data_IF_448715438732
#
_entry.id   IF_448715438732
#
_cell.length_a   1.000
_cell.length_b   1.000
_cell.length_c   1.000
_cell.angle_alpha   90.00
_cell.angle_beta   90.00
_cell.angle_gamma   90.00
#
_symmetry.space_group_name_H-M   'P 1'
#
loop_
_entity.id
_entity.type
_entity.pdbx_description
1 polymer ?
#
# COMPACT_ATOMS: atom_id res chain seq x y z
N UNK A 1 17.93 17.35 -13.86
CA UNK A 1 17.02 17.31 -12.58
C UNK A 1 18.33 16.81 -11.93
N UNK A 2 18.04 16.96 -10.79
CA UNK A 2 19.29 16.54 -9.36
C UNK A 2 19.11 15.05 -8.90
N UNK A 3 19.64 15.21 -8.94
CA UNK A 3 19.77 12.97 -8.26
C UNK A 3 19.48 12.97 -6.77
N UNK A 4 18.70 11.93 -6.33
CA UNK A 4 17.67 11.83 -5.02
C UNK A 4 19.14 11.91 -4.10
N UNK A 5 19.09 12.49 -2.93
CA UNK A 5 19.72 12.13 -1.21
C UNK A 5 20.15 10.21 -1.30
N UNK A 6 20.99 10.16 -1.24
CA UNK A 6 21.65 8.37 -0.56
C UNK A 6 20.41 7.78 0.67
N UNK A 7 20.38 7.77 0.53
CA UNK A 7 19.87 6.28 1.60
C UNK A 7 20.82 5.99 2.89
N UNK A 8 20.06 6.17 4.31
CA UNK A 8 20.92 6.05 4.80
C UNK A 8 21.55 4.69 5.50
N UNK A 9 22.14 4.65 6.15
CA UNK A 9 23.36 3.07 6.33
C UNK A 9 22.58 2.44 7.09
N UNK A 10 22.37 1.00 6.62
CA UNK A 10 21.79 -0.26 6.99
C UNK A 10 22.73 -0.69 8.46
N UNK A 11 22.06 -0.71 9.63
CA UNK A 11 22.41 -0.96 10.89
C UNK A 11 21.76 -1.74 11.59
N UNK A 12 21.58 -3.14 11.19
CA UNK A 12 21.51 -3.93 12.29
C UNK A 12 21.91 -3.97 13.56
N UNK A 13 22.25 -3.57 14.64
CA UNK A 13 22.23 -4.12 15.74
C UNK A 13 21.00 -4.63 16.38
N UNK A 14 21.20 -5.55 16.76
CA UNK A 14 19.90 -6.65 17.20
C UNK A 14 20.59 -6.51 19.28
N UNK A 15 20.55 -5.58 20.01
CA UNK A 15 20.36 -5.69 21.21
C UNK A 15 18.90 -6.23 21.65
N UNK A 16 18.80 -7.30 22.39
CA UNK A 16 17.36 -8.10 22.95
C UNK A 16 17.29 -7.12 24.08
N UNK A 17 16.33 -6.55 24.27
CA UNK A 17 14.98 -6.16 25.21
C UNK A 17 13.97 -7.19 25.23
N UNK A 18 14.23 -7.45 26.43
CA UNK A 18 12.82 -8.13 26.85
C UNK A 18 11.59 -8.05 26.83
N UNK A 19 10.63 -8.31 26.32
CA UNK A 19 9.20 -7.75 26.50
C UNK A 19 8.94 -8.89 27.37
N UNK A 20 8.09 -7.96 28.65
CA UNK A 20 7.19 -9.21 29.37
C UNK A 20 6.30 -10.00 28.99
N UNK A 21 6.07 -11.20 28.88
CA UNK A 21 4.93 -11.97 27.93
C UNK A 21 3.62 -11.68 29.43
N UNK A 22 2.69 -11.21 28.37
CA UNK A 22 1.16 -10.99 29.18
C UNK A 22 0.80 -12.35 29.00
N UNK A 23 0.82 -13.14 30.56
CA UNK A 23 0.04 -14.04 30.85
C UNK A 23 -0.54 -14.15 31.83
N UNK A 24 -1.79 -13.90 32.18
CA UNK A 24 -2.46 -13.75 33.88
C UNK A 24 -3.31 -12.55 33.69
N UNK A 25 -3.92 -12.30 33.60
CA UNK A 25 -5.32 -11.15 34.14
C UNK A 25 -6.72 -11.74 33.58
N UNK A 26 -7.27 -12.64 33.83
CA UNK A 26 -8.29 -12.96 33.92
C UNK A 26 -9.04 -12.34 35.23
N UNK A 27 -9.86 -11.15 35.28
CA UNK A 27 -10.88 -11.16 37.03
C UNK A 27 -11.98 -10.25 36.39
N UNK A 28 -13.07 -10.62 35.98
CA UNK A 28 -14.10 -9.94 35.68
C UNK A 28 -14.39 -9.20 37.39
N UNK A 29 -14.97 -7.78 37.07
CA UNK A 29 -15.44 -6.86 38.05
C UNK A 29 -16.50 -6.12 37.43
N UNK A 30 -17.80 -6.31 37.18
CA UNK A 30 -18.93 -5.85 37.78
C UNK A 30 -18.67 -4.35 38.08
N UNK A 31 -19.88 -3.46 37.27
CA UNK A 31 -20.12 -2.13 37.55
C UNK A 31 -20.37 -1.84 38.56
N UNK A 32 -19.77 -0.72 39.35
CA UNK A 32 -19.89 -0.06 40.81
C UNK A 32 -19.64 2.03 40.34
N UNK A 33 -20.69 2.79 40.42
CA UNK A 33 -20.11 4.14 40.58
C UNK A 33 -19.95 3.90 41.89
N UNK A 34 -18.93 4.82 42.09
CA UNK A 34 -18.20 5.54 43.09
C UNK A 34 -17.24 6.47 42.92
N UNK A 35 -17.71 7.72 42.78
CA UNK A 35 -16.75 9.26 42.88
C UNK A 35 -15.04 9.28 43.93
N UNK A 36 -13.95 9.33 43.01
CA UNK A 36 -13.17 8.89 43.14
C UNK A 36 -12.29 10.33 42.87
N UNK A 37 -12.58 11.23 43.83
CA UNK A 37 -11.78 12.77 43.83
C UNK A 37 -10.51 12.29 44.18
N UNK A 38 -9.41 12.27 43.02
CA UNK A 38 -7.98 12.20 42.80
C UNK A 38 -7.84 13.20 42.00
N UNK A 39 -6.71 14.06 42.55
CA UNK A 39 -6.20 14.99 42.71
C UNK A 39 -5.78 15.11 40.90
N UNK A 40 -6.11 15.35 40.02
CA UNK A 40 -5.53 15.09 38.53
C UNK A 40 -4.56 16.49 38.34
N UNK A 41 -3.50 16.47 38.72
CA UNK A 41 -2.27 16.95 37.99
C UNK A 41 -2.72 16.56 36.55
N UNK A 42 -2.78 17.99 35.49
CA UNK A 42 -2.87 17.77 34.09
C UNK A 42 -2.09 17.47 33.41
N UNK A 43 -1.96 16.15 33.02
CA UNK A 43 -1.26 15.62 32.51
C UNK A 43 -1.74 15.81 30.84
N UNK A 44 -1.29 17.58 31.03
CA UNK A 44 -1.05 18.15 29.44
C UNK A 44 -0.48 16.93 28.37
N UNK A 45 -1.18 15.71 27.28
CA UNK A 45 -0.75 15.06 26.46
C UNK A 45 0.46 15.97 25.83
N UNK A 46 1.68 15.23 25.25
CA UNK A 46 2.51 15.99 23.87
C UNK A 46 0.90 16.17 22.99
N UNK A 47 1.18 17.37 21.86
CA UNK A 47 -0.02 18.11 21.46
C UNK A 47 0.64 16.63 19.76
N UNK A 48 0.13 16.10 19.03
CA UNK A 48 -0.13 15.09 18.40
C UNK A 48 0.46 13.59 18.93
N UNK A 49 0.49 13.33 19.98
CA UNK A 49 0.85 12.35 20.99
C UNK A 49 -0.56 11.45 21.92
N UNK A 50 -1.37 11.79 20.46
CA UNK A 50 -2.79 11.39 21.03
C UNK A 50 -3.01 9.98 20.20
N UNK A 51 -3.36 8.50 21.12
CA UNK A 51 -3.80 7.50 20.51
C UNK A 51 -4.76 7.24 20.17
N UNK A 52 -5.03 6.09 19.31
CA UNK A 52 -6.78 6.41 18.39
C UNK A 52 -6.90 4.74 19.44
N UNK A 53 -8.10 4.71 20.10
CA UNK A 53 -8.75 3.05 20.71
C UNK A 53 -9.06 2.60 19.82
N UNK A 54 -8.87 1.13 20.07
CA UNK A 54 -9.16 -0.36 19.27
C UNK A 54 -10.12 -0.93 19.56
N UNK A 55 -11.45 -0.64 18.97
CA UNK A 55 -12.50 -1.27 19.87
C UNK A 55 -12.61 -2.43 19.17
N UNK A 56 -12.13 -3.30 18.17
CA UNK A 56 -11.77 -4.82 17.74
C UNK A 56 -11.46 -4.39 16.39
N UNK A 57 -10.56 -5.13 16.21
CA UNK A 57 -9.54 -5.16 15.01
C UNK A 57 -9.52 -3.90 13.81
N UNK A 58 -9.23 -2.99 14.77
CA UNK A 58 -9.71 -1.33 13.80
C UNK A 58 -8.02 -1.00 13.49
N UNK A 59 -6.75 -1.62 13.92
CA UNK A 59 -5.62 -1.22 13.68
C UNK A 59 -5.48 -0.54 12.76
N UNK A 60 -6.24 -1.48 11.16
CA UNK A 60 -5.54 -0.88 10.07
C UNK A 60 -6.22 1.29 9.58
N UNK A 61 -7.35 1.14 10.29
CA UNK A 61 -8.02 2.44 10.13
C UNK A 61 -7.35 3.43 11.23
N UNK A 62 -7.12 3.23 12.27
CA UNK A 62 -6.28 3.65 13.22
C UNK A 62 -4.60 4.18 12.41
N UNK A 63 -4.12 3.36 11.75
CA UNK A 63 -2.95 3.44 10.87
C UNK A 63 -3.25 4.85 9.97
N UNK A 64 -4.37 4.28 9.27
CA UNK A 64 -4.24 5.56 8.15
C UNK A 64 -5.23 6.65 8.76
N UNK A 65 -5.89 6.80 9.47
CA UNK A 65 -6.06 7.92 9.85
C UNK A 65 -4.68 8.78 10.70
N UNK A 66 -3.80 7.97 11.59
CA UNK A 66 -2.60 9.03 12.02
C UNK A 66 -1.84 9.07 10.67
N UNK A 67 -1.66 8.49 9.92
CA UNK A 67 -1.30 8.75 8.59
C UNK A 67 -1.96 10.25 8.15
N UNK A 68 -2.57 10.22 7.98
CA UNK A 68 -3.30 11.75 7.64
C UNK A 68 -3.54 12.56 8.51
N UNK A 69 -3.27 12.41 9.80
CA UNK A 69 -3.81 13.47 10.63
C UNK A 69 -2.15 13.68 10.93
N UNK A 70 -1.28 13.24 10.23
CA UNK A 70 0.68 13.84 10.16
C UNK A 70 0.81 14.57 8.92
N UNK A 71 -0.06 14.43 7.89
CA UNK A 71 -0.16 15.43 7.26
C UNK A 71 -0.22 16.87 7.36
N UNK A 72 0.76 17.46 7.13
CA UNK A 72 0.79 19.17 7.39
C UNK A 72 -0.46 19.79 7.21
N UNK A 73 -0.46 19.75 5.90
CA UNK A 73 -1.12 20.84 4.93
C UNK A 73 -2.53 20.43 5.33
N UNK A 74 -2.59 19.24 5.34
CA UNK A 74 -4.55 18.70 5.75
C UNK A 74 -4.59 19.09 7.25
N UNK A 75 -3.95 18.37 8.01
CA UNK A 75 -3.91 18.73 9.55
C UNK A 75 -4.06 20.51 9.68
N UNK A 76 -3.76 21.21 9.63
CA UNK A 76 -3.51 22.88 9.79
C UNK A 76 -4.85 23.18 9.32
N UNK A 77 -5.41 22.96 7.71
CA UNK A 77 -6.68 23.17 7.29
C UNK A 77 -7.77 22.70 8.03
N UNK A 78 -7.95 21.82 8.66
CA UNK A 78 -8.95 21.41 9.81
C UNK A 78 -8.84 21.68 10.73
N UNK A 79 -7.62 21.92 11.21
CA UNK A 79 -7.30 22.52 12.90
C UNK A 79 -7.84 24.11 12.82
N UNK A 80 -7.56 24.66 11.61
CA UNK A 80 -8.18 26.14 11.47
C UNK A 80 -9.91 25.98 10.78
N UNK A 81 -10.36 25.01 11.08
CA UNK A 81 -11.92 24.76 10.94
C UNK A 81 -12.25 25.23 9.16
N UNK A 82 -11.37 25.45 8.27
CA UNK A 82 -11.80 25.83 6.93
C UNK A 82 -12.71 25.02 6.21
N UNK A 83 -12.41 23.56 6.80
CA UNK A 83 -13.49 22.67 6.14
C UNK A 83 -14.97 23.43 6.38
N UNK A 84 -15.09 23.68 7.51
CA UNK A 84 -16.70 24.14 7.69
C UNK A 84 -17.73 24.94 6.89
N UNK A 85 -16.65 26.13 6.27
CA UNK A 85 -17.08 27.02 4.63
C UNK A 85 -17.46 26.24 3.83
N UNK A 86 -16.27 25.09 2.91
CA UNK A 86 -16.43 23.91 2.20
C UNK A 86 -17.19 22.69 2.06
N UNK A 87 -18.11 22.66 3.12
CA UNK A 87 -19.00 21.75 3.12
C UNK A 87 -20.12 21.70 2.50
N UNK A 88 -19.86 20.57 1.16
CA UNK A 88 -21.17 20.56 0.15
C UNK A 88 -22.09 19.50 0.94
N UNK A 89 -23.07 20.46 1.52
CA UNK A 89 -24.06 19.40 1.91
C UNK A 89 -25.48 18.76 0.70
N UNK A 90 -24.99 19.52 -0.31
CA UNK A 90 -25.87 18.95 -1.47
C UNK A 90 -25.38 17.83 -2.22
N UNK A 91 -23.98 17.53 -2.40
CA UNK A 91 -23.53 16.68 -3.09
C UNK A 91 -24.23 15.25 -3.17
N UNK A 92 -24.74 14.73 -4.34
CA UNK A 92 -25.28 13.24 -3.79
C UNK A 92 -24.22 11.98 -4.36
N UNK A 93 -23.04 12.52 -4.38
CA UNK A 93 -22.12 11.52 -3.95
C UNK A 93 -21.37 11.82 -2.26
N UNK A 94 -22.01 12.56 -1.49
CA UNK A 94 -21.28 12.91 -0.71
C UNK A 94 -22.01 12.49 0.35
N UNK A 95 -21.62 12.75 1.41
CA UNK A 95 -22.29 12.39 3.43
C UNK A 95 -22.95 13.32 3.81
N UNK A 96 -23.15 14.77 3.44
CA UNK A 96 -24.20 16.02 3.47
C UNK A 96 -22.89 16.33 4.38
N UNK A 97 -21.60 16.64 4.51
CA UNK A 97 -20.58 17.15 4.95
C UNK A 97 -20.48 16.31 6.47
N UNK A 98 -21.01 15.36 6.74
CA UNK A 98 -20.85 14.49 7.99
C UNK A 98 -19.55 13.53 8.53
N UNK A 99 -18.91 13.38 7.18
CA UNK A 99 -17.42 12.85 7.39
C UNK A 99 -16.36 13.80 7.83
N UNK A 100 -16.53 15.08 6.66
CA UNK A 100 -15.74 15.85 7.27
C UNK A 100 -15.79 16.75 8.26
N UNK A 101 -16.87 16.84 8.59
CA UNK A 101 -16.95 17.83 10.30
C UNK A 101 -16.48 16.24 10.64
N UNK A 102 -16.46 15.43 11.28
CA UNK A 102 -16.50 14.06 12.10
C UNK A 102 -14.61 13.93 11.39
N UNK A 103 -14.55 13.76 10.55
CA UNK A 103 -12.54 13.53 10.54
C UNK A 103 -12.08 15.43 11.25
N UNK A 104 -12.65 16.66 11.27
CA UNK A 104 -11.85 17.74 11.58
C UNK A 104 -11.94 17.57 12.76
N UNK A 105 -13.46 16.61 13.67
CA UNK A 105 -13.30 16.82 14.78
C UNK A 105 -12.13 16.17 15.50
N UNK A 106 -12.53 15.28 14.65
CA UNK A 106 -11.03 13.96 15.25
C UNK A 106 -9.49 14.40 15.47
N UNK A 107 -9.24 15.12 14.26
CA UNK A 107 -8.07 15.54 13.43
C UNK A 107 -7.75 16.78 15.02
N UNK A 108 -8.85 17.87 15.66
CA UNK A 108 -8.71 18.54 16.78
C UNK A 108 -8.33 18.05 18.04
N UNK A 109 -9.41 16.79 17.96
CA UNK A 109 -8.82 15.93 19.40
C UNK A 109 -7.46 15.34 19.16
N UNK A 110 -6.57 14.84 18.16
CA UNK A 110 -5.54 14.59 18.35
C UNK A 110 -4.89 15.22 18.05
N UNK A 111 -4.63 16.88 18.07
CA UNK A 111 -3.60 17.42 18.11
C UNK A 111 -3.70 18.59 19.30
N UNK A 112 -4.91 18.28 20.30
CA UNK A 112 -5.32 19.53 21.34
C UNK A 112 -4.58 19.23 22.57
N UNK A 113 -3.62 18.33 22.08
CA UNK A 113 -2.63 18.21 23.88
C UNK A 113 -3.52 17.64 25.28
N UNK A 114 -5.12 17.25 25.23
CA UNK A 114 -6.09 17.23 25.93
C UNK A 114 -6.28 15.85 26.55
N UNK A 115 -5.51 14.82 25.47
CA UNK A 115 -6.32 13.74 25.44
C UNK A 115 -5.31 12.74 25.49
N UNK A 116 -4.70 11.40 26.14
CA UNK A 116 -3.82 10.63 25.38
C UNK A 116 -4.05 9.58 24.19
N UNK A 117 -5.74 9.31 24.33
CA UNK A 117 -6.58 8.68 23.38
C UNK A 117 -7.72 9.30 22.88
N UNK A 118 -7.94 8.81 21.75
CA UNK A 118 -9.62 9.48 21.33
C UNK A 118 -10.02 8.48 20.58
N UNK A 119 -11.55 8.05 20.13
CA UNK A 119 -12.16 7.44 19.50
C UNK A 119 -12.56 7.78 18.21
N UNK A 120 -12.20 6.75 16.99
CA UNK A 120 -13.08 7.26 15.62
C UNK A 120 -14.15 6.27 15.26
N UNK A 121 -15.04 6.02 16.21
CA UNK A 121 -16.12 4.98 15.92
C UNK A 121 -16.84 6.01 14.89
N UNK A 122 -17.53 7.39 14.95
CA UNK A 122 -18.06 7.56 13.93
C UNK A 122 -17.79 7.14 12.51
N UNK A 123 -16.58 8.41 12.18
CA UNK A 123 -15.87 7.25 10.86
C UNK A 123 -15.76 6.33 11.17
N UNK A 124 -15.63 5.17 11.48
CA UNK A 124 -16.22 3.71 11.71
C UNK A 124 -17.14 3.01 10.93
N UNK A 125 -18.55 3.93 11.66
CA UNK A 125 -19.48 3.49 11.36
C UNK A 125 -19.87 4.20 10.02
N UNK A 126 -19.30 5.05 10.18
CA UNK A 126 -20.20 6.03 8.21
C UNK A 126 -19.11 5.05 7.26
N UNK A 127 -17.32 4.61 7.29
CA UNK A 127 -17.32 3.34 6.28
C UNK A 127 -17.96 2.26 5.93
N UNK A 128 -18.40 1.66 7.42
CA UNK A 128 -19.22 0.79 7.49
C UNK A 128 -20.80 0.64 6.76
N UNK A 129 -21.08 1.51 6.44
CA UNK A 129 -22.34 2.07 5.95
C UNK A 129 -22.38 2.31 4.32
N UNK A 130 -21.12 2.86 3.89
CA UNK A 130 -20.62 2.38 2.70
C UNK A 130 -20.10 1.22 1.94
N UNK A 131 -19.14 0.54 2.67
CA UNK A 131 -18.90 -0.51 2.05
C UNK A 131 -19.13 -1.57 3.26
N UNK A 132 -19.95 -2.45 2.77
CA UNK A 132 -20.55 -3.90 3.15
C UNK A 132 -19.19 -4.42 4.24
N UNK A 133 -18.29 -4.44 3.98
CA UNK A 133 -16.99 -4.89 4.38
C UNK A 133 -16.48 -4.72 5.76
N UNK A 134 -16.81 -3.95 5.76
CA UNK A 134 -15.94 -2.74 7.10
C UNK A 134 -17.36 -3.04 8.32
N UNK A 135 -18.49 -3.56 7.97
CA UNK A 135 -19.42 -4.08 8.97
C UNK A 135 -18.89 -5.05 10.02
N UNK A 136 -17.72 -6.27 10.13
CA UNK A 136 -17.65 -6.79 10.89
C UNK A 136 -16.13 -6.58 12.04
N UNK A 137 -15.65 -7.01 12.67
CA UNK A 137 -14.99 -7.07 13.30
C UNK A 137 -13.42 -7.71 12.40
N UNK A 138 -13.36 -8.02 11.37
CA UNK A 138 -12.48 -8.28 10.35
C UNK A 138 -11.32 -7.24 10.17
N UNK A 139 -10.23 -8.28 9.97
CA UNK A 139 -8.88 -7.59 9.41
C UNK A 139 -8.89 -6.83 8.10
N UNK A 140 -8.81 -5.89 7.85
CA UNK A 140 -9.14 -4.97 6.81
C UNK A 140 -7.88 -4.48 5.95
N UNK A 141 -7.62 -4.25 4.91
CA UNK A 141 -6.41 -3.53 3.81
C UNK A 141 -6.64 -2.24 4.38
N UNK A 142 -5.43 -1.40 5.05
CA UNK A 142 -5.32 -0.25 5.38
C UNK A 142 -5.70 1.08 4.33
N UNK A 143 -5.01 0.33 3.11
CA UNK A 143 -5.31 1.37 1.77
C UNK A 143 -6.27 1.43 1.76
N UNK A 144 -7.22 0.76 1.52
CA UNK A 144 -8.27 0.42 0.53
C UNK A 144 -9.00 1.65 1.50
N UNK A 145 -9.38 1.30 2.94
CA UNK A 145 -9.87 2.39 3.77
C UNK A 145 -9.36 4.12 3.68
N UNK A 146 -8.02 3.78 3.24
CA UNK A 146 -7.37 5.07 3.47
C UNK A 146 -8.09 5.97 1.99
N UNK A 147 -8.16 5.11 0.46
CA UNK A 147 -8.88 5.41 -0.46
C UNK A 147 -10.35 5.79 0.14
N UNK A 148 -10.51 5.31 0.58
CA UNK A 148 -12.61 5.36 0.96
C UNK A 148 -12.58 6.62 1.99
N UNK A 149 -11.72 6.76 2.67
CA UNK A 149 -12.04 7.96 3.67
C UNK A 149 -11.89 9.22 2.87
N UNK A 150 -10.47 9.02 2.03
CA UNK A 150 -9.98 10.62 1.33
C UNK A 150 -11.30 10.38 0.22
N UNK A 151 -11.57 9.62 -0.35
CA UNK A 151 -13.08 9.54 -1.56
C UNK A 151 -13.97 10.67 -0.70
N UNK A 152 -14.56 10.03 0.17
CA UNK A 152 -15.82 10.72 0.83
C UNK A 152 -15.41 11.84 1.80
N UNK A 153 -14.32 12.42 2.27
CA UNK A 153 -13.58 13.79 2.43
C UNK A 153 -13.78 14.82 1.25
N UNK A 154 -13.17 14.17 -0.14
CA UNK A 154 -13.39 14.82 -0.83
C UNK A 154 -14.72 15.36 -1.78
N UNK A 155 -15.89 14.11 -1.66
CA UNK A 155 -17.19 14.16 -1.90
C UNK A 155 -17.62 15.59 -0.73
N UNK A 156 -17.34 15.29 0.10
CA UNK A 156 -18.23 16.34 1.31
C UNK A 156 -17.73 17.79 1.42
N UNK A 157 -16.37 17.96 0.97
CA UNK A 157 -15.74 19.17 0.48
C UNK A 157 -15.04 19.37 -0.43
N UNK A 158 -16.25 19.24 -1.87
CA UNK A 158 -16.08 19.21 -3.51
C UNK A 158 -16.61 20.27 -3.44
N UNK A 159 -16.18 21.53 -3.46
CA UNK A 159 -16.55 22.78 -3.88
C UNK A 159 -17.34 23.37 -5.01
N UNK A 160 -17.26 22.14 -6.65
CA UNK A 160 -18.30 21.63 -7.45
C UNK A 160 -19.48 21.32 -6.80
N UNK A 161 -20.44 22.15 -7.18
CA UNK A 161 -21.59 22.34 -6.45
C UNK A 161 -22.84 21.31 -7.73
N UNK A 162 -22.94 22.10 -9.00
CA UNK A 162 -23.18 21.29 -10.18
C UNK A 162 -21.98 20.52 -11.37
N UNK A 163 -21.82 19.20 -11.04
CA UNK A 163 -20.56 18.36 -11.93
C UNK A 163 -21.19 18.99 -13.36
N UNK A 164 -20.31 19.75 -14.30
CA UNK A 164 -21.17 19.64 -15.61
C UNK A 164 -20.31 18.37 -16.10
N UNK A 165 -21.57 18.41 -17.70
CA UNK A 165 -20.64 17.08 -18.35
C UNK A 165 -19.37 17.83 -19.10
N UNK A 166 -18.10 16.74 -18.91
CA UNK A 166 -17.08 16.90 -19.69
C UNK A 166 -17.11 15.92 -21.01
N UNK A 167 -17.09 16.96 -21.96
CA UNK A 167 -16.93 16.63 -23.22
C UNK A 167 -15.88 15.17 -23.12
N UNK A 168 -15.73 14.22 -24.43
CA UNK A 168 -14.42 13.16 -24.18
C UNK A 168 -13.33 14.33 -25.40
N UNK A 169 -12.13 14.13 -24.58
CA UNK A 169 -10.90 14.81 -25.24
C UNK A 169 -10.46 13.54 -26.32
N UNK A 170 -10.47 14.32 -27.48
CA UNK A 170 -9.73 13.87 -28.73
C UNK A 170 -8.05 13.90 -28.38
N UNK A 171 -7.04 12.68 -28.76
CA UNK A 171 -5.54 12.49 -28.42
C UNK A 171 -5.26 13.62 -29.98
N UNK A 172 -5.92 13.02 -30.99
CA UNK A 172 -5.79 13.29 -32.56
C UNK A 172 -3.90 13.93 -32.72
N UNK A 173 -2.55 13.10 -31.81
CA UNK A 173 -1.88 13.49 -32.51
C UNK A 173 -1.01 14.52 -31.58
N UNK A 174 -2.08 15.06 -30.66
CA UNK A 174 -1.27 16.38 -29.86
C UNK A 174 -0.31 16.58 -29.29
N UNK A 175 0.40 16.74 -28.75
CA UNK A 175 1.33 17.14 -27.64
C UNK A 175 0.72 16.50 -26.36
N UNK A 176 1.38 15.87 -25.64
CA UNK A 176 1.20 15.12 -24.48
C UNK A 176 0.16 15.82 -23.53
N UNK A 177 1.45 16.88 -23.26
CA UNK A 177 1.00 18.00 -22.46
C UNK A 177 -0.10 19.06 -22.67
N UNK A 178 -0.44 19.26 -23.41
CA UNK A 178 -1.83 19.87 -24.11
C UNK A 178 -2.84 19.16 -23.81
N UNK A 179 -3.07 18.08 -24.15
CA UNK A 179 -4.19 16.83 -24.05
C UNK A 179 -4.04 16.74 -22.07
N UNK A 180 -2.79 16.49 -21.45
CA UNK A 180 -2.86 16.17 -19.88
C UNK A 180 -3.58 17.30 -19.72
N UNK A 181 -3.27 18.68 -19.90
CA UNK A 181 -3.63 20.02 -19.29
C UNK A 181 -4.89 19.84 -19.11
N UNK A 182 -5.87 18.99 -20.37
CA UNK A 182 -7.44 20.08 -20.94
C UNK A 182 -7.92 18.48 -20.35
N UNK A 183 -7.47 17.54 -20.13
CA UNK A 183 -7.84 16.63 -18.61
C UNK A 183 -8.34 17.18 -17.16
N UNK A 184 -6.98 17.54 -17.17
CA UNK A 184 -6.85 18.43 -15.69
C UNK A 184 -7.78 19.31 -15.23
N UNK A 185 -7.76 20.12 -16.48
CA UNK A 185 -9.10 20.89 -16.31
C UNK A 185 -10.31 20.53 -16.19
N UNK A 186 -10.63 19.39 -17.47
CA UNK A 186 -11.66 18.89 -17.42
C UNK A 186 -11.74 18.35 -15.92
N UNK A 187 -11.19 17.36 -15.31
CA UNK A 187 -11.22 17.19 -13.79
C UNK A 187 -11.89 18.03 -12.80
N UNK A 188 -10.50 18.83 -12.85
CA UNK A 188 -11.14 20.30 -11.96
C UNK A 188 -12.47 20.37 -11.80
N UNK A 189 -13.17 20.94 -13.06
CA UNK A 189 -14.41 21.62 -13.27
C UNK A 189 -15.51 20.54 -12.87
N UNK A 190 -15.24 19.35 -12.20
CA UNK A 190 -16.05 18.09 -11.50
C UNK A 190 -15.66 18.20 -10.21
N UNK A 191 -14.31 18.20 -9.29
CA UNK A 191 -13.39 17.88 -8.69
C UNK A 191 -12.65 18.93 -7.90
N UNK A 192 -13.57 19.64 -7.20
CA UNK A 192 -12.13 20.56 -6.76
C UNK A 192 -12.67 20.99 -4.95
N UNK A 193 -11.43 19.94 -4.30
CA UNK A 193 -11.49 20.23 -2.76
C UNK A 193 -9.96 20.23 -2.42
N UNK A 194 -9.22 20.40 -0.90
CA UNK A 194 -8.77 20.25 -0.52
C UNK A 194 -7.81 18.79 -0.72
N UNK A 195 -8.62 17.81 -1.12
CA UNK A 195 -8.47 16.31 -1.40
C UNK A 195 -7.88 16.28 -2.60
N UNK A 196 -7.78 17.11 -3.56
CA UNK A 196 -7.54 17.40 -5.22
C UNK A 196 -6.24 17.73 -4.95
N UNK A 197 -5.75 19.08 -4.28
CA UNK A 197 -5.23 19.87 -3.96
C UNK A 197 -3.86 18.78 -3.71
N UNK A 198 -4.23 18.13 -2.56
CA UNK A 198 -2.90 17.88 -1.99
C UNK A 198 -2.68 16.24 -2.48
N UNK A 199 -3.47 14.99 -2.92
CA UNK A 199 -3.48 14.04 -3.00
C UNK A 199 -3.64 13.68 -4.26
N UNK A 200 -4.40 14.63 -5.38
CA UNK A 200 -4.68 13.59 -6.69
C UNK A 200 -3.03 14.45 -7.76
N UNK A 201 -2.44 13.42 -8.02
CA UNK A 201 -2.26 13.39 -9.61
C UNK A 201 -2.71 12.88 -10.91
N UNK A 202 -2.14 12.61 -11.84
CA UNK A 202 -2.50 12.00 -13.38
C UNK A 202 -1.52 11.42 -13.87
N UNK A 203 -1.88 10.28 -14.32
CA UNK A 203 -1.08 9.50 -14.72
C UNK A 203 -1.09 9.51 -16.63
N UNK A 204 -0.02 8.85 -17.17
CA UNK A 204 -0.49 8.72 -19.00
C UNK A 204 -0.72 7.32 -19.12
N UNK A 205 -1.63 6.86 -19.40
CA UNK A 205 -2.37 5.80 -20.30
C UNK A 205 -2.10 5.62 -21.23
N UNK A 206 -1.60 4.84 -21.90
CA UNK A 206 -1.35 4.41 -23.16
C UNK A 206 -1.47 2.70 -23.48
N UNK A 207 -2.91 2.63 -24.06
CA UNK A 207 -3.37 1.24 -24.13
C UNK A 207 -3.25 0.86 -25.95
N UNK A 208 -2.87 0.01 -26.39
CA UNK A 208 -2.82 -0.84 -27.49
C UNK A 208 -3.83 -2.20 -27.79
N UNK A 209 -4.31 -2.25 -29.04
CA UNK A 209 -5.24 -2.72 -29.43
C UNK A 209 -4.28 -4.32 -30.15
N UNK A 210 -4.42 -5.42 -29.50
CA UNK A 210 -3.35 -6.01 -30.24
C UNK A 210 -4.34 -6.64 -31.41
N UNK A 211 -5.48 -6.51 -31.72
CA UNK A 211 -6.14 -6.98 -33.16
C UNK A 211 -5.85 -5.73 -34.25
N UNK A 212 -6.19 -4.34 -33.80
CA UNK A 212 -6.22 -3.82 -34.51
C UNK A 212 -5.19 -2.15 -34.59
N UNK A 213 -4.41 -2.58 -33.89
CA UNK A 213 -3.44 -1.98 -33.40
C UNK A 213 -3.31 -0.26 -32.72
N UNK A 214 -4.66 0.18 -33.14
CA UNK A 214 -5.25 1.21 -32.37
C UNK A 214 -4.68 1.59 -31.21
N UNK A 215 -3.94 2.66 -30.99
CA UNK A 215 -2.94 3.12 -29.89
C UNK A 215 -4.24 3.95 -29.42
N UNK A 216 -4.56 4.36 -28.32
CA UNK A 216 -4.79 5.28 -27.16
C UNK A 216 -4.67 5.47 -26.09
N UNK A 217 -4.48 6.90 -25.81
CA UNK A 217 -3.57 7.79 -24.80
C UNK A 217 -4.80 8.27 -24.29
N UNK A 218 -4.94 7.98 -22.45
CA UNK A 218 -5.97 8.87 -21.76
C UNK A 218 -5.28 8.80 -20.53
N UNK A 219 -5.69 10.49 -19.81
CA UNK A 219 -4.79 10.93 -18.62
C UNK A 219 -5.84 11.07 -17.44
N UNK A 220 -5.79 9.98 -16.44
CA UNK A 220 -6.64 9.97 -15.76
C UNK A 220 -6.32 9.95 -14.19
N UNK A 221 -6.92 10.70 -12.92
CA UNK A 221 -6.53 11.35 -11.66
C UNK A 221 -6.15 10.12 -11.13
N UNK A 222 -5.32 10.37 -10.24
CA UNK A 222 -5.09 8.99 -8.94
C UNK A 222 -4.92 10.19 -7.54
N UNK A 223 -5.65 9.61 -6.71
CA UNK A 223 -5.01 10.12 -5.12
C UNK A 223 -3.99 8.89 -4.68
N UNK A 224 -3.75 7.68 -5.07
CA UNK A 224 -3.15 7.00 -4.29
C UNK A 224 -2.43 5.82 -5.63
N UNK A 225 -0.79 5.90 -5.52
CA UNK A 225 0.07 4.77 -6.28
C UNK A 225 0.48 3.60 -6.05
N UNK A 226 -0.14 2.38 -6.11
CA UNK A 226 0.25 1.45 -5.95
C UNK A 226 1.41 0.51 -6.80
N UNK A 227 2.40 0.39 -5.80
CA UNK A 227 3.82 0.07 -6.47
C UNK A 227 3.94 -1.22 -6.80
N UNK A 228 4.16 -2.16 -7.47
CA UNK A 228 4.26 -3.25 -7.34
C UNK A 228 5.77 -3.99 -7.10
N UNK A 229 5.65 -5.05 -6.39
CA UNK A 229 6.86 -5.56 -5.51
C UNK A 229 7.71 -6.29 -6.71
N UNK A 230 9.12 -5.91 -7.16
CA UNK A 230 9.45 -6.97 -7.94
C UNK A 230 9.33 -8.45 -7.51
N UNK A 231 8.58 -9.59 -8.06
CA UNK A 231 8.74 -11.04 -7.59
C UNK A 231 9.94 -11.92 -7.75
N UNK A 232 10.59 -11.41 -6.67
CA UNK A 232 11.74 -12.42 -6.39
C UNK A 232 11.38 -13.52 -5.59
N UNK A 233 11.93 -14.61 -6.36
CA UNK A 233 12.09 -15.83 -6.24
C UNK A 233 13.44 -16.20 -5.93
N UNK A 234 14.00 -16.47 -4.31
CA UNK A 234 14.86 -17.21 -4.28
C UNK A 234 15.03 -19.03 -4.42
N UNK A 235 15.92 -19.49 -5.71
CA UNK A 235 16.17 -21.00 -6.13
C UNK A 235 17.15 -21.39 -5.22
N UNK A 236 16.98 -22.42 -4.57
CA UNK A 236 18.21 -23.22 -4.19
C UNK A 236 18.21 -24.59 -5.06
N UNK A 237 18.96 -24.04 -5.89
CA UNK A 237 20.04 -24.99 -7.07
C UNK A 237 20.91 -26.38 -6.58
N UNK A 238 20.50 -27.34 -6.37
CA UNK A 238 21.93 -28.25 -6.10
C UNK A 238 22.75 -28.67 -7.42
N UNK A 239 24.19 -28.09 -7.56
CA UNK A 239 24.70 -28.37 -8.79
C UNK A 239 25.83 -29.62 -8.28
N UNK A 240 25.69 -30.74 -8.94
CA UNK A 240 26.31 -31.82 -8.81
C UNK A 240 27.28 -31.83 -10.22
N UNK A 241 28.79 -31.51 -9.56
CA UNK A 241 29.70 -32.08 -10.33
C UNK A 241 30.25 -33.28 -10.63
N UNK A 242 30.19 -33.20 -12.16
CA UNK A 242 30.35 -34.77 -12.88
C UNK A 242 31.95 -35.10 -12.40
N UNK A 243 32.44 -34.87 -11.23
CA UNK A 243 33.61 -35.14 -11.16
C UNK A 243 33.21 -36.10 -9.82
N UNK A 244 34.20 -37.56 -9.69
CA UNK A 244 33.60 -38.62 -9.10
C UNK A 244 34.08 -38.72 -7.45
N UNK A 245 34.92 -37.46 -7.60
CA UNK A 245 36.02 -36.81 -6.65
C UNK A 245 35.20 -36.03 -5.65
N UNK A 246 34.59 -35.19 -5.80
CA UNK A 246 33.87 -33.90 -5.19
C UNK A 246 32.11 -34.36 -4.60
N UNK A 247 31.71 -33.73 -3.37
CA UNK A 247 30.55 -33.86 -3.32
C UNK A 247 29.71 -32.84 -3.73
N UNK A 248 28.19 -33.51 -4.00
CA UNK A 248 27.80 -32.02 -5.05
C UNK A 248 27.51 -30.68 -3.79
N UNK A 249 27.61 -29.65 -4.45
CA UNK A 249 27.53 -28.39 -3.94
C UNK A 249 25.87 -28.04 -4.02
N UNK A 250 25.63 -27.21 -3.07
CA UNK A 250 24.07 -26.86 -3.27
C UNK A 250 24.50 -25.01 -3.12
N UNK A 251 24.17 -24.31 -4.53
CA UNK A 251 24.36 -23.16 -4.46
C UNK A 251 22.82 -22.08 -4.06
N UNK A 252 22.70 -21.12 -3.62
CA UNK A 252 21.39 -20.21 -3.60
C UNK A 252 21.49 -19.32 -4.42
N UNK A 253 20.89 -19.38 -5.66
CA UNK A 253 20.40 -17.96 -6.96
C UNK A 253 19.22 -17.62 -6.58
N UNK A 254 19.15 -16.25 -6.40
CA UNK A 254 18.20 -15.15 -6.89
C UNK A 254 18.04 -14.64 -8.08
N UNK A 255 16.45 -14.49 -8.17
CA UNK A 255 16.31 -14.26 -9.73
C UNK A 255 14.75 -14.09 -10.31
N UNK A 256 14.21 -14.23 -10.86
CA UNK A 256 12.79 -13.50 -10.90
C UNK A 256 12.24 -15.07 -11.40
N UNK A 257 10.97 -15.35 -10.67
CA UNK A 257 10.12 -16.90 -11.12
C UNK A 257 10.07 -16.78 -12.61
N UNK A 258 9.95 -15.83 -13.40
CA UNK A 258 10.07 -16.14 -14.78
C UNK A 258 10.75 -15.83 -15.76
N UNK A 259 12.20 -16.16 -14.67
CA UNK A 259 13.09 -16.04 -15.50
C UNK A 259 13.91 -17.32 -16.17
N UNK A 260 14.60 -17.42 -17.40
CA UNK A 260 15.43 -18.43 -17.63
C UNK A 260 15.93 -19.32 -17.80
N UNK A 261 16.13 -20.79 -18.12
CA UNK A 261 17.37 -21.82 -17.54
C UNK A 261 18.69 -21.07 -18.15
N UNK A 262 18.57 -20.62 -18.71
CA UNK A 262 19.98 -19.77 -19.51
C UNK A 262 20.26 -18.82 -18.55
N UNK A 263 19.50 -18.35 -17.58
CA UNK A 263 19.71 -17.15 -16.59
C UNK A 263 20.10 -17.73 -16.00
N UNK A 264 19.22 -18.55 -15.20
CA UNK A 264 19.87 -19.20 -13.86
C UNK A 264 21.27 -20.66 -14.23
N UNK A 265 21.75 -20.56 -15.46
CA UNK A 265 22.74 -21.30 -16.09
C UNK A 265 24.06 -20.11 -15.50
N UNK A 266 23.37 -19.01 -16.14
CA UNK A 266 24.77 -17.53 -15.78
C UNK A 266 24.85 -17.41 -14.85
N UNK A 267 23.83 -16.74 -13.95
CA UNK A 267 23.90 -16.60 -12.63
C UNK A 267 24.70 -17.60 -12.01
N UNK A 268 24.65 -18.91 -12.28
CA UNK A 268 25.34 -20.23 -11.45
C UNK A 268 26.53 -19.99 -11.70
N UNK A 269 27.09 -20.12 -13.03
CA UNK A 269 28.30 -19.85 -13.79
C UNK A 269 29.47 -18.67 -13.33
N UNK A 270 28.35 -17.79 -12.58
CA UNK A 270 29.16 -16.47 -12.00
C UNK A 270 29.41 -17.12 -10.44
N UNK A 271 28.67 -18.05 -9.85
CA UNK A 271 28.76 -18.33 -8.43
C UNK A 271 30.13 -19.68 -8.48
N UNK A 272 30.11 -20.67 -9.34
CA UNK A 272 30.50 -21.71 -9.53
C UNK A 272 31.61 -22.00 -10.04
N UNK A 273 32.09 -21.01 -10.96
CA UNK A 273 33.14 -21.08 -11.73
C UNK A 273 33.16 -21.64 -12.87
N UNK A 274 31.99 -22.56 -13.15
CA UNK A 274 31.74 -23.65 -14.17
C UNK A 274 31.47 -22.76 -15.65
N UNK A 275 31.91 -23.43 -16.62
CA UNK A 275 31.09 -22.52 -17.99
C UNK A 275 29.69 -22.79 -18.50
N UNK A 276 29.11 -22.20 -18.71
CA UNK A 276 27.58 -22.23 -19.19
C UNK A 276 27.27 -23.59 -20.00
N UNK A 277 27.91 -23.57 -21.10
CA UNK A 277 28.09 -24.74 -21.86
C UNK A 277 28.35 -26.20 -21.49
N UNK A 278 29.08 -26.27 -20.12
CA UNK A 278 29.46 -27.29 -19.43
C UNK A 278 28.19 -28.15 -18.67
N UNK A 279 27.04 -26.60 -18.92
CA UNK A 279 26.05 -27.49 -18.05
C UNK A 279 24.46 -27.88 -18.52
N UNK A 280 24.54 -28.97 -17.47
CA UNK A 280 22.56 -29.62 -18.06
C UNK A 280 21.81 -29.43 -17.07
N UNK A 281 20.74 -29.18 -17.34
CA UNK A 281 20.01 -28.73 -16.20
C UNK A 281 18.84 -29.85 -16.35
N UNK A 282 18.54 -30.50 -15.28
CA UNK A 282 17.35 -31.75 -15.25
C UNK A 282 16.47 -31.10 -14.19
N UNK A 283 15.26 -31.37 -14.36
CA UNK A 283 14.17 -31.72 -12.81
C UNK A 283 13.84 -33.17 -12.60
N UNK A 284 14.72 -33.05 -10.93
CA UNK A 284 14.07 -34.17 -10.04
C UNK A 284 12.85 -34.36 -9.37
N UNK A 285 12.07 -35.31 -9.37
CA UNK A 285 11.23 -35.51 -8.72
C UNK A 285 11.24 -37.07 -7.93
N UNK A 286 10.99 -37.51 -6.36
CA UNK A 286 11.17 -38.48 -6.09
C UNK A 286 13.19 -38.81 -6.30
N UNK A 287 13.65 -38.12 -6.42
CA UNK A 287 15.48 -38.70 -6.65
C UNK A 287 14.94 -39.54 -7.73
N UNK A 288 14.10 -39.19 -8.70
CA UNK A 288 14.64 -39.51 -10.10
C UNK A 288 14.54 -38.14 -10.75
N UNK A 289 15.68 -38.18 -11.91
CA UNK A 289 14.90 -37.24 -12.77
C UNK A 289 14.16 -37.54 -14.31
N UNK A 290 13.16 -36.44 -13.98
CA UNK A 290 11.70 -36.38 -14.67
C UNK A 290 12.02 -35.90 -15.78
N UNK A 291 12.44 -34.50 -16.25
CA UNK A 291 12.86 -33.85 -16.98
C UNK A 291 14.06 -33.33 -18.17
N UNK A 292 14.22 -32.62 -18.99
CA UNK A 292 15.71 -32.02 -19.23
C UNK A 292 15.39 -30.94 -19.29
N UNK A 293 15.59 -29.70 -19.14
CA UNK A 293 15.42 -28.73 -19.20
C UNK A 293 16.41 -27.56 -20.15
N UNK A 294 15.74 -27.34 -20.83
CA UNK A 294 16.48 -26.19 -22.34
C UNK A 294 16.71 -24.97 -21.74
N UNK A 295 17.46 -24.19 -22.54
CA UNK A 295 18.14 -23.17 -22.40
C UNK A 295 17.00 -21.84 -22.19
N UNK A 296 16.03 -22.02 -23.09
CA UNK A 296 14.61 -21.40 -23.41
C UNK A 296 13.51 -21.88 -22.26
N UNK A 297 13.71 -22.77 -21.99
CA UNK A 297 12.39 -22.90 -20.62
C UNK A 297 12.10 -22.03 -19.34
N UNK A 298 11.11 -21.81 -19.24
CA UNK A 298 11.10 -20.92 -18.37
C UNK A 298 11.17 -21.57 -16.94
N UNK A 299 11.26 -21.04 -15.72
CA UNK A 299 11.57 -21.66 -14.35
C UNK A 299 10.00 -21.74 -13.94
N UNK A 300 8.59 -21.29 -14.02
CA UNK A 300 7.71 -21.07 -14.33
C UNK A 300 6.92 -21.95 -14.40
N UNK A 301 7.04 -22.54 -15.83
CA UNK A 301 6.13 -23.02 -16.76
C UNK A 301 6.38 -24.86 -16.17
N UNK A 302 7.08 -25.09 -15.19
CA UNK A 302 7.02 -26.20 -14.36
C UNK A 302 6.19 -26.71 -13.27
N UNK A 303 5.31 -25.95 -13.01
CA UNK A 303 4.00 -25.88 -12.06
C UNK A 303 4.02 -25.99 -10.58
N UNK A 304 5.75 -25.46 -10.00
CA UNK A 304 6.38 -25.42 -8.90
C UNK A 304 7.34 -24.91 -8.61
N UNK A 305 6.73 -24.20 -7.05
CA UNK A 305 8.00 -23.85 -6.59
C UNK A 305 9.47 -24.83 -6.72
N UNK A 306 10.71 -24.14 -7.75
CA UNK A 306 11.56 -24.73 -7.36
C UNK A 306 12.13 -25.82 -6.18
N UNK A 307 12.09 -26.43 -5.75
CA UNK A 307 12.09 -27.47 -4.66
C UNK A 307 13.54 -28.12 -4.77
N UNK A 308 14.14 -27.73 -3.50
CA UNK A 308 15.47 -28.22 -3.05
C UNK A 308 16.19 -29.02 -3.83
N UNK A 309 15.61 -29.82 -4.66
CA UNK A 309 16.64 -31.02 -5.29
C UNK A 309 17.02 -30.98 -6.80
N UNK A 310 16.85 -29.79 -7.39
CA UNK A 310 16.64 -30.26 -8.78
C UNK A 310 18.27 -29.46 -8.84
N UNK A 311 18.97 -30.52 -9.98
CA UNK A 311 19.94 -30.43 -10.46
C UNK A 311 20.52 -30.07 -11.38
N UNK A 312 21.79 -29.22 -11.47
CA UNK A 312 22.50 -28.83 -12.79
C UNK A 312 23.31 -29.49 -12.66
N UNK A 313 23.76 -30.35 -13.71
CA UNK A 313 25.20 -31.07 -13.79
C UNK A 313 26.01 -30.23 -14.62
#
# INVERSE_FOLDING_TARGET
IPLPPPLPPSSLDRQTEKYPTSSAFTSSIQQKDTTLTSTVSSLSSTIGFTGIYNPANSCFMNAAIQCLSNTRELRDYFLQSYHLSELNRTNPLGMKGAIAEEFGDLIKNLWSGKYNWTNAQKLRNYAAKRHQEFVGNGQHDAQELLTILLDAVHEDLNRVITKPQVPPIEDQGRPDHVVADEYWRGYLRRNDSIIVQLFTGQFKSKTKCPQCHKESVTFDPFTTLSVPLPKRTAVDTIVTYRNEQKPPIKYRIVMSADGLISELKRNLSNKCGLPTNKMIAYRIRNNRVVDHLKDDDRLTSTGYSWNNNDIIY
#
